data_IF_196719911803
#
_entry.id   IF_196719911803
#
_cell.length_a   1.000
_cell.length_b   1.000
_cell.length_c   1.000
_cell.angle_alpha   90.00
_cell.angle_beta   90.00
_cell.angle_gamma   90.00
#
_symmetry.space_group_name_H-M   'P 1'
#
loop_
_entity.id
_entity.type
_entity.pdbx_description
1 polymer ?
#
# COMPACT_ATOMS: atom_id res chain seq x y z
N UNK A 1 22.68 15.30 -16.25
CA UNK A 1 22.35 15.41 -14.95
C UNK A 1 22.23 13.88 -14.67
N UNK A 2 22.35 13.12 -14.15
CA UNK A 2 22.77 11.72 -13.52
C UNK A 2 21.70 11.42 -12.79
N UNK A 3 20.26 11.04 -13.85
CA UNK A 3 19.04 10.71 -12.69
C UNK A 3 18.78 9.35 -12.92
N UNK A 4 19.94 8.37 -13.63
CA UNK A 4 19.90 7.06 -13.97
C UNK A 4 20.45 6.15 -12.70
N UNK A 5 20.45 5.42 -12.26
CA UNK A 5 21.29 4.32 -11.48
C UNK A 5 21.32 3.26 -12.08
N UNK A 6 22.00 2.54 -11.94
CA UNK A 6 22.74 1.22 -12.17
C UNK A 6 22.01 -0.23 -11.09
N UNK A 7 21.65 -1.10 -11.48
CA UNK A 7 20.83 -2.02 -10.48
C UNK A 7 21.99 -3.40 -11.12
N UNK A 8 22.58 -3.71 -12.46
CA UNK A 8 23.36 -4.81 -12.82
C UNK A 8 23.94 -4.05 -13.58
N UNK A 9 24.79 -4.97 -14.11
CA UNK A 9 25.50 -4.52 -15.52
C UNK A 9 24.67 -3.48 -16.36
N UNK A 10 23.45 -4.28 -16.43
CA UNK A 10 22.96 -4.17 -18.03
C UNK A 10 21.32 -3.66 -17.49
N UNK A 11 20.57 -3.58 -16.43
CA UNK A 11 19.75 -2.95 -15.89
C UNK A 11 19.91 -1.73 -15.42
N UNK A 12 18.83 -0.60 -15.38
CA UNK A 12 19.13 0.21 -15.10
C UNK A 12 17.64 1.04 -14.63
N UNK A 13 17.74 1.48 -13.10
CA UNK A 13 16.57 2.09 -12.84
C UNK A 13 16.88 3.61 -13.17
N UNK A 14 15.50 4.20 -14.14
CA UNK A 14 15.12 5.41 -14.64
C UNK A 14 14.06 6.24 -14.62
N UNK A 15 13.47 5.96 -13.54
CA UNK A 15 12.33 6.51 -12.71
C UNK A 15 12.47 7.82 -12.23
N UNK A 16 11.82 8.58 -11.45
CA UNK A 16 11.78 9.72 -10.67
C UNK A 16 11.29 9.43 -9.22
N UNK A 17 11.51 10.61 -8.63
CA UNK A 17 10.80 10.97 -7.39
C UNK A 17 9.91 12.00 -7.48
N UNK A 18 8.67 12.03 -7.11
CA UNK A 18 8.20 13.07 -6.89
C UNK A 18 7.98 13.97 -5.03
N UNK A 19 8.08 14.72 -4.71
CA UNK A 19 8.00 15.43 -3.11
C UNK A 19 7.03 16.75 -3.80
N UNK A 20 6.66 16.77 -4.73
CA UNK A 20 5.73 18.09 -4.47
C UNK A 20 4.10 17.66 -4.62
N UNK A 21 3.84 16.52 -4.93
CA UNK A 21 2.46 15.86 -4.73
C UNK A 21 2.34 15.66 -3.43
N UNK A 22 0.82 16.13 -3.08
CA UNK A 22 0.55 16.30 -1.98
C UNK A 22 -0.48 15.04 -1.41
N UNK A 23 -0.86 14.62 -2.47
CA UNK A 23 -1.62 13.23 -2.18
C UNK A 23 -1.68 12.29 -3.24
N UNK A 24 -1.11 10.83 -2.95
CA UNK A 24 -1.45 9.98 -4.04
C UNK A 24 -3.22 9.77 -4.36
N UNK A 25 -3.07 9.41 -6.00
CA UNK A 25 -4.21 8.73 -5.94
C UNK A 25 -5.14 10.31 -5.91
N UNK A 26 -4.89 11.49 -5.25
CA UNK A 26 -5.95 12.59 -4.66
C UNK A 26 -6.48 12.29 -3.59
N UNK A 27 -6.02 11.05 -3.01
CA UNK A 27 -6.87 10.90 -1.42
C UNK A 27 -6.19 10.62 -0.14
N UNK A 28 -4.95 9.71 -0.51
CA UNK A 28 -3.39 9.34 0.50
C UNK A 28 -2.16 10.38 0.38
N UNK A 29 -2.85 11.40 1.74
CA UNK A 29 -1.03 12.10 1.78
C UNK A 29 0.16 11.59 1.82
N UNK A 30 0.70 12.03 1.24
CA UNK A 30 2.09 11.85 0.75
C UNK A 30 3.40 12.76 1.56
N UNK A 31 3.25 13.01 2.71
CA UNK A 31 3.91 14.22 3.09
C UNK A 31 5.85 13.58 2.40
N UNK A 32 6.52 12.95 2.42
CA UNK A 32 7.67 12.18 1.96
C UNK A 32 7.41 12.13 0.48
N UNK A 33 6.33 12.58 -0.05
CA UNK A 33 6.41 12.15 -1.84
C UNK A 33 6.12 10.76 -1.88
N UNK A 34 6.73 10.10 -3.64
CA UNK A 34 6.12 9.16 -3.80
C UNK A 34 7.78 8.91 -4.81
N UNK A 35 7.94 7.59 -5.24
CA UNK A 35 8.91 7.33 -6.32
C UNK A 35 8.08 6.82 -7.30
N UNK A 36 8.31 7.06 -8.40
CA UNK A 36 7.44 6.39 -10.08
C UNK A 36 8.78 5.47 -10.40
N UNK A 37 8.91 4.27 -10.65
CA UNK A 37 9.96 3.39 -10.65
C UNK A 37 10.23 3.16 -12.13
N UNK A 38 10.62 2.91 -13.12
CA UNK A 38 10.97 2.06 -14.27
C UNK A 38 12.04 1.81 -14.33
N UNK A 39 12.14 0.39 -15.59
CA UNK A 39 13.34 0.19 -15.52
C UNK A 39 13.97 -0.09 -17.36
N UNK A 40 14.92 0.00 -17.09
CA UNK A 40 15.72 -0.18 -18.39
C UNK A 40 16.51 -1.28 -18.59
N UNK A 41 16.48 -2.25 -19.60
CA UNK A 41 17.59 -3.48 -19.88
C UNK A 41 18.12 -3.12 -21.00
N UNK A 42 19.39 -3.01 -21.27
CA UNK A 42 20.31 -2.56 -22.15
C UNK A 42 20.63 -4.37 -22.57
N UNK A 43 20.53 -4.68 -23.54
CA UNK A 43 20.35 -6.17 -24.38
C UNK A 43 20.30 -6.12 -25.66
N UNK A 44 20.71 -7.00 -26.28
CA UNK A 44 20.33 -7.44 -28.08
C UNK A 44 19.51 -6.82 -28.11
N UNK A 45 18.39 -6.73 -27.52
CA UNK A 45 17.15 -6.15 -28.22
C UNK A 45 16.82 -5.83 -26.59
N UNK A 46 16.62 -3.57 -26.98
CA UNK A 46 16.79 -3.03 -25.16
C UNK A 46 14.71 -2.66 -25.00
N UNK A 47 14.76 -3.38 -23.59
CA UNK A 47 13.23 -2.93 -22.94
C UNK A 47 13.03 -1.83 -21.92
N UNK A 48 12.36 -1.39 -22.44
CA UNK A 48 11.89 -0.60 -20.67
C UNK A 48 10.23 -1.57 -20.03
N UNK A 49 10.28 -1.19 -18.68
CA UNK A 49 9.75 -1.93 -17.57
C UNK A 49 8.47 -0.56 -17.38
N UNK A 50 7.21 -0.28 -17.63
CA UNK A 50 6.53 0.68 -17.53
C UNK A 50 6.74 2.16 -17.81
N UNK A 51 6.09 3.33 -17.48
CA UNK A 51 6.30 4.00 -17.45
C UNK A 51 6.62 5.22 -16.03
N UNK A 52 6.39 6.14 -16.41
CA UNK A 52 6.11 7.06 -14.83
C UNK A 52 4.65 8.10 -15.09
N UNK A 53 4.59 8.46 -14.12
CA UNK A 53 3.56 10.05 -13.47
C UNK A 53 3.92 11.25 -14.35
N UNK A 54 2.48 11.42 -15.26
CA UNK A 54 3.11 12.50 -16.04
C UNK A 54 3.86 13.81 -15.19
N UNK A 55 3.64 13.98 -13.79
CA UNK A 55 4.42 15.25 -13.26
C UNK A 55 5.82 15.05 -12.93
N UNK A 56 6.62 14.04 -13.37
CA UNK A 56 7.88 13.65 -13.60
C UNK A 56 8.36 13.39 -14.76
N UNK A 57 7.41 13.64 -16.35
CA UNK A 57 7.73 13.48 -17.27
C UNK A 57 9.09 14.21 -18.18
N UNK A 58 9.34 15.11 -17.76
CA UNK A 58 10.99 15.65 -18.24
C UNK A 58 11.79 14.62 -18.07
N UNK A 59 12.09 14.59 -16.02
CA UNK A 59 13.06 14.20 -15.61
C UNK A 59 12.90 12.58 -16.47
N UNK A 60 12.11 11.56 -16.42
CA UNK A 60 11.78 10.34 -16.71
C UNK A 60 12.57 9.95 -18.39
N UNK A 61 12.05 11.03 -19.09
CA UNK A 61 12.43 11.00 -20.75
C UNK A 61 13.54 11.81 -20.97
N UNK A 62 14.04 12.69 -20.28
CA UNK A 62 16.00 12.60 -20.14
C UNK A 62 16.92 11.69 -19.56
N UNK A 63 16.03 10.55 -18.33
CA UNK A 63 16.81 8.84 -18.38
C UNK A 63 16.63 8.47 -18.92
N UNK A 64 16.02 8.38 -19.70
CA UNK A 64 15.30 7.27 -20.82
C UNK A 64 16.24 7.45 -22.00
N UNK A 65 16.83 8.65 -22.34
CA UNK A 65 17.18 9.21 -23.54
C UNK A 65 18.67 8.71 -23.20
N UNK A 66 19.30 9.29 -21.88
CA UNK A 66 20.28 8.99 -21.13
C UNK A 66 21.16 7.50 -21.34
N UNK A 67 20.14 6.31 -20.88
CA UNK A 67 20.45 5.27 -20.90
C UNK A 67 20.47 4.27 -22.30
N UNK A 68 18.99 4.86 -23.17
CA UNK A 68 19.26 4.75 -24.52
C UNK A 68 20.25 4.68 -25.39
N UNK A 69 20.54 5.89 -25.04
CA UNK A 69 22.12 6.73 -26.32
C UNK A 69 21.37 6.51 -27.44
N UNK A 70 22.08 6.08 -28.45
CA UNK A 70 21.61 6.23 -30.16
C UNK A 70 21.21 4.98 -30.43
N UNK A 71 20.86 3.65 -29.38
CA UNK A 71 20.23 2.68 -29.61
C UNK A 71 18.79 2.25 -29.79
N UNK A 72 18.20 1.97 -30.45
CA UNK A 72 16.55 1.65 -31.20
C UNK A 72 16.25 0.89 -29.82
N UNK A 73 14.97 1.31 -29.40
CA UNK A 73 14.22 1.10 -28.26
C UNK A 73 13.06 -0.21 -28.82
N UNK A 74 13.99 -1.04 -28.75
CA UNK A 74 13.22 -2.46 -29.00
C UNK A 74 11.01 -2.72 -28.55
N UNK A 75 11.54 -2.41 -26.95
CA UNK A 75 10.16 -3.08 -26.28
C UNK A 75 10.02 -1.66 -25.26
N UNK A 76 8.47 -1.91 -24.78
CA UNK A 76 7.92 -1.24 -23.85
C UNK A 76 6.99 -2.35 -23.15
N UNK A 77 7.45 -2.84 -22.40
CA UNK A 77 6.68 -3.87 -21.50
C UNK A 77 5.96 -3.18 -20.26
N UNK A 78 4.40 -3.18 -20.31
CA UNK A 78 3.55 -2.88 -19.47
C UNK A 78 2.99 -3.78 -18.41
N UNK A 79 3.27 -3.52 -17.50
CA UNK A 79 2.91 -4.19 -16.30
C UNK A 79 1.26 -3.92 -15.67
N UNK A 80 1.53 -2.98 -15.38
CA UNK A 80 0.31 -2.19 -15.08
C UNK A 80 -0.43 -0.88 -15.40
N UNK A 81 -1.34 -0.63 -15.76
CA UNK A 81 -2.26 0.45 -16.54
C UNK A 81 -2.49 1.70 -15.69
N UNK A 82 -2.36 1.55 -14.34
CA UNK A 82 -2.54 2.75 -13.54
C UNK A 82 -1.57 4.00 -14.00
N UNK A 83 -2.22 5.50 -14.15
CA UNK A 83 -1.72 6.55 -14.74
C UNK A 83 -0.67 6.73 -14.22
N UNK A 84 -0.28 6.43 -13.20
CA UNK A 84 1.25 6.99 -12.56
C UNK A 84 1.73 5.97 -13.28
N UNK A 85 1.81 4.75 -14.12
CA UNK A 85 3.19 3.93 -14.26
C UNK A 85 2.78 4.05 -16.32
N UNK A 86 1.37 4.50 -16.11
CA UNK A 86 1.19 4.65 -18.00
C UNK A 86 1.26 5.66 -18.62
N UNK A 87 0.97 6.89 -18.20
CA UNK A 87 0.69 8.25 -18.82
C UNK A 87 1.64 8.50 -19.65
N UNK A 88 2.92 7.80 -19.21
CA UNK A 88 3.92 8.33 -20.54
C UNK A 88 4.18 7.49 -21.38
N UNK A 89 3.15 6.14 -21.82
CA UNK A 89 3.11 5.77 -23.02
C UNK A 89 3.03 5.67 -24.16
N UNK A 90 1.45 7.51 -24.25
CA UNK A 90 1.94 7.29 -25.47
C UNK A 90 3.19 8.76 -26.31
N UNK A 91 3.75 9.20 -25.02
CA UNK A 91 4.98 10.32 -25.37
C UNK A 91 5.98 8.88 -25.78
N UNK A 92 6.34 8.15 -24.86
CA UNK A 92 7.65 7.31 -25.71
C UNK A 92 6.94 6.43 -26.75
N UNK A 93 5.87 6.17 -27.20
CA UNK A 93 5.47 5.68 -28.45
C UNK A 93 5.72 6.88 -29.59
N UNK A 94 5.91 8.45 -29.06
CA UNK A 94 5.70 9.12 -29.91
C UNK A 94 7.36 9.31 -30.34
N UNK A 95 8.55 9.70 -29.11
CA UNK A 95 9.62 9.20 -29.63
C UNK A 95 10.23 7.93 -30.05
N UNK A 96 9.24 6.90 -30.32
CA UNK A 96 10.01 5.48 -30.70
C UNK A 96 9.31 4.78 -31.45
N UNK A 97 9.06 5.65 -32.13
CA UNK A 97 7.50 5.11 -33.13
C UNK A 97 7.33 3.47 -33.58
N UNK A 98 9.01 2.80 -33.65
CA UNK A 98 9.13 1.36 -33.83
C UNK A 98 9.34 0.14 -32.79
N UNK A 99 9.02 1.11 -31.59
CA UNK A 99 8.11 0.30 -30.33
C UNK A 99 7.52 -0.75 -30.52
N UNK A 100 7.63 -1.95 -30.08
CA UNK A 100 6.55 -2.60 -29.55
C UNK A 100 6.44 -2.68 -27.83
N UNK A 101 4.79 -2.47 -27.98
CA UNK A 101 4.33 -2.57 -27.24
C UNK A 101 3.99 -3.80 -26.40
N UNK A 102 4.12 -4.41 -24.95
CA UNK A 102 4.47 -5.73 -24.41
C UNK A 102 3.30 -5.57 -23.81
N UNK A 103 2.28 -6.53 -23.35
CA UNK A 103 1.20 -6.48 -22.20
C UNK A 103 -0.04 -7.88 -22.63
N UNK A 104 -0.75 -7.93 -21.69
CA UNK A 104 -1.84 -8.86 -21.86
C UNK A 104 -3.25 -8.32 -22.56
N UNK A 105 -4.09 -8.88 -23.15
CA UNK A 105 -5.71 -8.28 -23.80
C UNK A 105 -6.19 -7.31 -22.76
N UNK A 106 -6.20 -7.73 -21.17
CA UNK A 106 -6.64 -6.31 -20.89
C UNK A 106 -5.77 -5.05 -20.82
N UNK A 107 -4.43 -5.32 -20.54
CA UNK A 107 -3.72 -4.06 -20.34
C UNK A 107 -3.82 -3.36 -22.07
N UNK A 108 -3.91 -3.80 -23.08
CA UNK A 108 -4.23 -3.09 -24.62
C UNK A 108 -5.76 -2.41 -24.31
N UNK A 109 -6.56 -3.53 -23.85
CA UNK A 109 -7.92 -2.23 -23.75
C UNK A 109 -8.34 -1.42 -23.13
N UNK A 110 -7.50 -1.53 -21.53
CA UNK A 110 -7.05 -0.02 -20.93
C UNK A 110 -6.33 1.04 -21.55
N UNK A 111 -5.62 0.94 -22.29
CA UNK A 111 -4.65 1.38 -23.29
C UNK A 111 -5.23 2.07 -23.81
N UNK A 112 -6.28 1.63 -24.84
CA UNK A 112 -7.32 2.18 -25.39
C UNK A 112 -7.92 2.88 -24.81
N UNK A 113 -8.69 2.97 -24.39
CA UNK A 113 -9.49 3.43 -23.07
C UNK A 113 -9.06 4.88 -22.98
N UNK A 114 -7.12 4.58 -22.71
CA UNK A 114 -6.55 6.38 -22.44
C UNK A 114 -5.54 7.34 -22.57
N UNK A 115 -5.56 6.20 -23.93
CA UNK A 115 -4.65 6.36 -25.45
C UNK A 115 -5.55 6.11 -26.74
N UNK A 116 -5.98 7.19 -27.22
CA UNK A 116 -6.72 7.05 -28.69
C UNK A 116 -5.96 6.68 -29.60
N UNK A 117 -4.76 7.20 -29.62
CA UNK A 117 -3.55 6.45 -30.60
C UNK A 117 -3.08 5.25 -29.96
N UNK A 118 -3.19 4.62 -29.40
CA UNK A 118 -2.95 3.04 -29.22
C UNK A 118 -3.43 1.82 -30.12
N UNK A 119 -4.52 2.07 -30.70
CA UNK A 119 -4.91 1.87 -31.80
C UNK A 119 -4.13 1.48 -33.30
N UNK A 120 -2.93 2.17 -33.14
CA UNK A 120 -1.96 2.46 -33.93
C UNK A 120 -0.44 1.84 -33.46
N UNK A 121 -0.81 1.47 -32.05
CA UNK A 121 0.78 1.15 -31.67
C UNK A 121 0.90 -0.62 -32.27
N UNK A 122 2.26 -1.45 -32.09
CA UNK A 122 3.18 -2.58 -32.65
C UNK A 122 2.73 -3.10 -30.97
N UNK A 123 1.92 -4.06 -31.36
CA UNK A 123 1.65 -4.59 -29.88
C UNK A 123 2.15 -6.11 -30.13
N UNK A 124 2.62 -6.69 -28.67
CA UNK A 124 2.85 -8.30 -28.67
C UNK A 124 2.46 -8.40 -27.21
N UNK A 125 0.63 -9.18 -27.70
CA UNK A 125 0.42 -9.82 -26.45
C UNK A 125 0.78 -10.88 -25.53
N UNK A 126 0.89 -10.57 -24.60
CA UNK A 126 1.76 -11.96 -23.14
C UNK A 126 0.87 -12.61 -22.49
N UNK A 127 0.81 -13.80 -22.00
CA UNK A 127 -0.01 -14.22 -20.79
C UNK A 127 0.86 -15.01 -19.61
N UNK A 128 0.02 -15.84 -18.62
CA UNK A 128 0.90 -15.98 -17.95
C UNK A 128 1.78 -17.63 -18.67
N UNK A 129 2.65 -17.40 -18.54
CA UNK A 129 3.75 -18.64 -18.88
C UNK A 129 4.15 -18.03 -20.77
N UNK A 130 4.20 -17.22 -20.98
CA UNK A 130 4.71 -17.07 -22.14
C UNK A 130 6.28 -16.56 -22.03
N UNK A 131 7.13 -16.32 -22.42
CA UNK A 131 8.30 -15.56 -22.61
C UNK A 131 8.64 -14.65 -23.49
N UNK A 132 9.84 -13.52 -23.25
CA UNK A 132 10.06 -12.45 -23.94
C UNK A 132 11.25 -13.02 -23.83
N UNK A 133 12.11 -13.34 -24.96
CA UNK A 133 13.50 -13.20 -24.94
C UNK A 133 14.32 -11.62 -25.51
N UNK A 134 15.08 -11.42 -25.57
CA UNK A 134 15.73 -9.93 -25.91
C UNK A 134 17.52 -10.20 -25.78
N UNK A 135 17.75 -11.45 -25.63
CA UNK A 135 18.99 -11.61 -25.92
C UNK A 135 19.94 -12.40 -24.89
N UNK A 136 20.49 -11.69 -23.76
CA UNK A 136 20.82 -12.37 -22.68
C UNK A 136 19.60 -12.59 -21.66
N UNK A 137 18.74 -11.68 -21.64
CA UNK A 137 17.60 -11.69 -20.69
C UNK A 137 16.27 -12.77 -21.18
N UNK A 138 15.68 -13.41 -20.61
CA UNK A 138 14.78 -13.77 -20.57
C UNK A 138 13.50 -13.89 -19.65
N UNK A 139 12.38 -13.26 -20.29
CA UNK A 139 11.34 -12.19 -18.84
C UNK A 139 10.28 -13.35 -19.37
N UNK A 140 9.78 -14.30 -18.58
CA UNK A 140 8.97 -15.10 -18.13
C UNK A 140 8.36 -13.99 -17.31
N UNK A 141 6.12 -14.29 -17.99
CA UNK A 141 5.07 -13.41 -17.48
C UNK A 141 4.60 -14.15 -16.63
N UNK A 142 4.15 -13.58 -15.49
CA UNK A 142 3.18 -14.44 -14.70
C UNK A 142 2.27 -13.44 -14.05
N UNK A 143 0.71 -13.99 -14.24
CA UNK A 143 -0.46 -12.77 -14.45
C UNK A 143 -0.44 -12.44 -12.52
N UNK A 144 -0.80 -11.49 -12.06
CA UNK A 144 -1.13 -11.38 -11.02
C UNK A 144 -2.60 -10.31 -10.42
N UNK A 145 -3.68 -11.00 -11.45
CA UNK A 145 -4.85 -10.19 -11.47
C UNK A 145 -5.07 -9.65 -9.68
N UNK A 146 -5.39 -8.38 -10.00
CA UNK A 146 -6.33 -7.97 -8.64
C UNK A 146 -5.30 -7.16 -7.64
N UNK A 147 -3.45 -7.48 -8.16
CA UNK A 147 -2.78 -7.01 -7.33
C UNK A 147 -1.76 -5.80 -7.92
N UNK A 148 -3.10 -4.93 -7.91
CA UNK A 148 -4.29 -4.29 -7.44
C UNK A 148 -5.29 -4.10 -8.35
N UNK A 149 -4.64 -3.88 -9.97
CA UNK A 149 -5.71 -3.96 -11.39
C UNK A 149 -5.87 -5.27 -11.59
N UNK A 150 -6.77 -5.13 -12.25
CA UNK A 150 -7.45 -6.84 -13.05
C UNK A 150 -5.77 -7.90 -14.17
N UNK A 151 -5.64 -6.42 -14.53
CA UNK A 151 -4.18 -6.72 -15.65
C UNK A 151 -2.77 -6.65 -15.45
N UNK A 152 -2.87 -6.59 -14.40
CA UNK A 152 -1.56 -6.87 -13.59
C UNK A 152 -0.85 -8.00 -14.31
N UNK A 153 0.60 -7.70 -14.70
CA UNK A 153 1.55 -9.01 -14.91
C UNK A 153 2.31 -8.45 -14.10
N UNK A 154 3.66 -9.59 -13.55
CA UNK A 154 4.66 -9.66 -13.25
C UNK A 154 5.61 -10.13 -14.31
N UNK A 155 6.95 -9.77 -14.36
CA UNK A 155 8.30 -10.36 -15.54
C UNK A 155 9.50 -10.38 -14.55
N UNK A 156 9.41 -12.14 -14.51
CA UNK A 156 10.51 -12.89 -14.10
C UNK A 156 11.70 -12.80 -14.93
N UNK A 157 12.49 -12.55 -14.69
CA UNK A 157 14.29 -12.68 -15.52
C UNK A 157 15.24 -13.45 -15.12
N UNK A 158 15.49 -14.83 -15.97
CA UNK A 158 16.20 -15.74 -15.32
C UNK A 158 17.65 -15.62 -15.53
N UNK A 159 18.29 -14.36 -16.27
CA UNK A 159 19.34 -13.76 -16.09
C UNK A 159 20.28 -13.18 -14.77
N UNK A 160 19.35 -12.09 -14.44
CA UNK A 160 19.94 -11.35 -13.29
C UNK A 160 18.92 -12.07 -12.26
N UNK A 161 17.95 -12.90 -12.28
CA UNK A 161 16.92 -13.47 -10.96
C UNK A 161 16.12 -12.55 -10.33
N UNK A 162 15.87 -11.05 -11.33
CA UNK A 162 15.29 -9.90 -10.72
C UNK A 162 13.59 -10.38 -11.17
N UNK A 163 12.86 -10.12 -10.41
CA UNK A 163 11.46 -9.92 -10.33
C UNK A 163 11.03 -8.33 -10.51
N UNK A 164 10.44 -8.04 -11.42
CA UNK A 164 9.64 -6.77 -11.78
C UNK A 164 8.55 -7.12 -11.66
N UNK A 165 7.88 -6.11 -10.09
CA UNK A 165 7.07 -6.80 -9.51
C UNK A 165 5.29 -6.12 -9.74
N UNK A 166 5.69 -5.18 -10.81
CA UNK A 166 4.12 -3.87 -10.78
C UNK A 166 4.24 -3.13 -9.37
N UNK A 167 2.97 -3.01 -8.55
CA UNK A 167 3.08 -2.33 -7.56
C UNK A 167 3.07 -3.47 -6.42
N UNK A 168 3.52 -4.61 -6.53
CA UNK A 168 3.19 -5.01 -5.52
C UNK A 168 5.06 -5.33 -5.11
N UNK A 169 5.02 -5.01 -3.66
CA UNK A 169 6.13 -4.41 -2.74
C UNK A 169 6.30 -2.69 -2.84
N UNK A 170 5.59 -2.19 -3.31
CA UNK A 170 5.57 -0.66 -3.54
C UNK A 170 5.52 -0.59 -2.28
N UNK A 171 5.57 0.96 -2.23
CA UNK A 171 5.70 1.81 -0.60
C UNK A 171 5.71 3.27 -0.90
N UNK A 172 4.76 4.08 -0.05
CA UNK A 172 4.87 5.33 -0.64
C UNK A 172 6.40 5.88 0.45
N UNK A 173 6.52 7.16 0.04
CA UNK A 173 7.98 8.20 0.16
C UNK A 173 8.74 8.39 -0.64
N UNK A 174 9.17 9.16 -1.14
CA UNK A 174 10.61 9.71 -2.54
C UNK A 174 11.67 8.96 -2.21
N UNK A 175 12.68 8.75 -2.92
CA UNK A 175 13.93 8.00 -2.65
C UNK A 175 15.46 9.53 -2.48
N UNK A 176 15.75 8.82 -1.33
CA UNK A 176 17.23 10.18 -1.33
C UNK A 176 18.23 9.90 -1.71
N UNK A 177 17.95 9.54 -3.08
CA UNK A 177 19.37 9.43 -3.61
C UNK A 177 19.76 7.72 -3.50
N UNK A 178 19.76 7.07 -2.63
CA UNK A 178 19.98 5.62 -2.95
C UNK A 178 18.80 5.06 -3.64
N UNK A 179 19.11 3.83 -4.37
CA UNK A 179 17.76 3.23 -5.08
C UNK A 179 17.77 1.69 -4.48
N UNK A 180 18.22 1.36 -3.39
CA UNK A 180 17.75 0.03 -2.70
C UNK A 180 17.90 0.07 -1.24
N UNK A 181 16.62 -1.00 -0.75
CA UNK A 181 16.22 -0.75 0.01
C UNK A 181 17.52 -1.33 1.40
N UNK A 182 18.67 -2.00 0.82
CA UNK A 182 19.49 -1.60 2.45
C UNK A 182 20.77 -0.71 2.18
N UNK A 183 20.63 0.36 1.89
CA UNK A 183 20.90 1.84 1.56
C UNK A 183 20.07 2.54 2.59
N UNK A 184 19.21 1.85 3.40
CA UNK A 184 18.36 2.37 4.19
C UNK A 184 18.19 1.71 5.80
N UNK A 185 17.93 2.74 6.56
CA UNK A 185 16.99 1.86 7.89
C UNK A 185 15.45 1.68 7.18
N UNK A 186 15.32 0.67 6.52
CA UNK A 186 13.73 0.49 5.95
C UNK A 186 13.05 0.52 7.27
N UNK A 187 13.40 -0.22 8.40
CA UNK A 187 12.44 -0.29 9.24
C UNK A 187 11.77 0.79 9.66
N UNK A 188 12.78 1.90 10.03
CA UNK A 188 12.64 2.88 10.38
C UNK A 188 11.79 4.10 9.17
N UNK A 189 12.43 3.67 8.20
CA UNK A 189 11.71 5.14 6.95
C UNK A 189 11.05 4.91 6.08
N UNK A 190 10.98 3.53 6.00
CA UNK A 190 9.66 2.95 5.15
C UNK A 190 8.28 1.66 5.19
N UNK A 191 9.15 0.95 6.59
CA UNK A 191 7.97 0.22 7.20
C UNK A 191 6.44 0.68 7.19
N UNK A 192 6.55 1.74 8.01
CA UNK A 192 4.80 2.39 8.22
C UNK A 192 4.13 2.72 6.94
N UNK A 193 5.12 3.25 6.20
CA UNK A 193 5.10 3.78 4.83
C UNK A 193 4.17 2.60 3.63
N UNK A 194 5.14 1.31 3.95
CA UNK A 194 4.90 0.35 3.10
C UNK A 194 3.42 -0.83 3.61
N UNK A 195 3.86 -0.50 4.49
CA UNK A 195 2.46 -1.21 5.61
C UNK A 195 0.74 -0.51 5.38
N UNK A 196 1.03 1.17 4.98
CA UNK A 196 0.12 2.06 5.01
C UNK A 196 -0.15 1.98 3.59
N UNK A 197 0.73 1.72 2.49
CA UNK A 197 0.49 0.97 1.21
C UNK A 197 -0.08 0.33 0.89
N UNK A 198 0.54 -0.70 1.61
CA UNK A 198 -0.37 -2.26 1.05
C UNK A 198 -1.75 -2.29 1.66
N UNK A 199 -2.20 -1.76 2.54
CA UNK A 199 -3.42 -2.34 3.82
C UNK A 199 -4.45 -0.93 2.47
N UNK A 200 -4.28 0.18 2.19
CA UNK A 200 -4.94 0.87 1.71
C UNK A 200 -5.17 0.46 -0.01
N UNK A 201 -3.88 0.23 -0.68
CA UNK A 201 -3.85 0.03 -2.21
C UNK A 201 -4.14 -1.74 -2.52
N UNK A 202 -3.54 -2.54 -1.46
CA UNK A 202 -4.10 -3.81 -2.01
C UNK A 202 -4.39 -4.45 -1.09
N UNK A 203 -4.39 -4.18 0.46
CA UNK A 203 -5.42 -4.83 1.51
C UNK A 203 -6.69 -5.38 1.15
N UNK A 204 -7.47 -5.12 0.30
CA UNK A 204 -8.72 -5.63 0.06
C UNK A 204 -8.88 -7.25 -0.58
N UNK A 205 -7.22 -7.23 -1.53
CA UNK A 205 -7.08 -8.42 -2.56
C UNK A 205 -5.72 -9.48 -1.72
N UNK A 206 -6.19 -9.83 -0.18
CA UNK A 206 -5.38 -10.59 0.16
C UNK A 206 -5.06 -11.97 -0.02
N UNK A 207 -6.28 -12.53 -0.72
CA UNK A 207 -6.56 -13.91 -1.51
C UNK A 207 -5.81 -13.82 -2.61
N UNK A 208 -5.87 -12.87 -3.15
CA UNK A 208 -4.75 -12.49 -5.22
C UNK A 208 -3.78 -12.16 -4.62
N UNK A 209 -3.31 -11.66 -3.45
CA UNK A 209 -1.44 -11.52 -2.54
C UNK A 209 -1.28 -13.11 -2.90
N UNK A 210 -1.77 -13.57 -2.07
CA UNK A 210 -1.48 -14.73 -1.56
C UNK A 210 -1.39 -16.29 -2.36
N UNK A 211 -2.27 -15.99 -4.02
CA UNK A 211 -2.00 -16.59 -5.28
C UNK A 211 -0.58 -16.48 -5.70
N UNK A 212 -0.72 -14.93 -6.21
CA UNK A 212 0.62 -14.42 -6.50
C UNK A 212 2.31 -14.69 -5.93
N UNK A 213 1.78 -14.65 -4.75
CA UNK A 213 3.13 -15.14 -4.08
C UNK A 213 3.54 -16.97 -3.71
N UNK A 214 2.37 -17.27 -4.27
CA UNK A 214 2.55 -18.92 -4.21
C UNK A 214 3.01 -19.07 -5.79
N UNK A 215 2.86 -18.61 -6.72
CA UNK A 215 3.55 -18.95 -7.90
C UNK A 215 5.39 -18.24 -8.20
N UNK A 216 5.02 -17.10 -7.37
CA UNK A 216 6.60 -16.69 -6.90
C UNK A 216 7.55 -17.85 -6.13
N UNK A 217 6.67 -18.52 -5.19
CA UNK A 217 7.44 -19.22 -4.31
C UNK A 217 8.64 -20.30 -4.96
N UNK A 218 8.55 -20.66 -6.44
CA UNK A 218 8.97 -21.49 -7.10
C UNK A 218 10.03 -21.22 -7.73
N UNK A 219 10.58 -19.60 -7.81
CA UNK A 219 11.34 -18.50 -8.75
C UNK A 219 12.48 -18.64 -7.53
N UNK A 220 13.72 -18.15 -8.15
CA UNK A 220 14.94 -18.02 -7.53
C UNK A 220 14.99 -16.42 -7.40
N UNK A 221 13.87 -15.84 -6.62
CA UNK A 221 14.07 -14.37 -6.53
C UNK A 221 15.28 -14.05 -6.21
N UNK A 222 15.99 -13.36 -6.75
CA UNK A 222 17.66 -12.67 -5.47
C UNK A 222 17.31 -10.91 -5.46
N UNK A 223 16.41 -10.46 -6.47
CA UNK A 223 15.84 -8.69 -6.56
C UNK A 223 14.88 -8.66 -6.94
N UNK A 224 14.09 -7.42 -5.94
CA UNK A 224 12.75 -7.15 -6.59
C UNK A 224 12.76 -6.10 -6.90
N UNK A 225 11.55 -5.23 -7.91
CA UNK A 225 12.09 -4.54 -8.75
C UNK A 225 10.59 -3.82 -8.99
N UNK A 226 10.07 -3.18 -7.64
CA UNK A 226 8.70 -2.50 -7.84
C UNK A 226 8.72 -1.38 -8.22
N UNK A 227 7.44 -1.18 -8.46
CA UNK A 227 7.04 0.31 -10.06
C UNK A 227 6.90 1.67 -8.72
N UNK A 228 7.13 1.58 -7.44
CA UNK A 228 7.21 2.37 -6.15
C UNK A 228 8.27 2.18 -5.11
N UNK A 229 9.06 2.84 -4.28
CA UNK A 229 10.28 2.66 -3.14
C UNK A 229 11.11 1.95 -3.49
N UNK A 230 12.02 1.48 -2.76
CA UNK A 230 13.63 1.56 -3.17
C UNK A 230 13.17 -0.26 -3.42
N UNK A 231 14.75 -0.65 -4.39
CA UNK A 231 14.33 -2.07 -4.86
C UNK A 231 15.32 -2.79 -4.51
N UNK A 232 14.80 -3.93 -3.74
CA UNK A 232 15.28 -5.52 -3.33
C UNK A 232 16.50 -6.33 -3.68
N UNK A 233 17.31 -6.04 -3.04
CA UNK A 233 18.25 -6.96 -3.15
C UNK A 233 18.80 -7.71 -2.13
N UNK A 234 18.55 -7.59 -0.73
CA UNK A 234 19.48 -8.53 0.44
C UNK A 234 17.75 -8.13 1.53
N UNK A 235 17.68 -9.39 2.13
CA UNK A 235 17.06 -9.60 3.11
C UNK A 235 15.10 -9.64 2.13
N UNK A 236 14.75 -10.23 1.39
CA UNK A 236 13.87 -10.73 0.51
C UNK A 236 12.41 -11.47 1.63
N UNK A 237 13.21 -12.40 2.20
CA UNK A 237 12.63 -12.85 2.94
C UNK A 237 11.86 -12.66 3.89
N UNK A 238 12.48 -11.23 4.52
CA UNK A 238 11.89 -10.09 5.64
C UNK A 238 10.66 -9.46 5.12
N UNK A 239 11.07 -9.24 4.25
CA UNK A 239 9.68 -8.49 3.08
C UNK A 239 8.89 -9.70 2.64
N UNK A 240 8.65 -11.07 2.18
CA UNK A 240 7.76 -11.75 2.06
C UNK A 240 6.90 -12.02 3.19
N UNK A 241 8.16 -11.83 4.80
CA UNK A 241 7.33 -12.63 5.57
C UNK A 241 6.39 -11.20 5.72
N UNK A 242 6.65 -10.23 6.01
CA UNK A 242 5.50 -8.53 5.81
C UNK A 242 4.58 -8.66 4.97
N UNK A 243 5.00 -9.16 3.92
CA UNK A 243 3.38 -9.42 2.63
C UNK A 243 2.70 -10.22 2.93
N UNK A 244 3.36 -11.68 3.53
CA UNK A 244 2.49 -12.63 4.24
C UNK A 244 1.48 -12.88 4.97
N UNK A 245 2.10 -11.66 6.30
CA UNK A 245 0.98 -11.39 7.42
C UNK A 245 0.09 -10.48 6.96
N UNK A 246 0.32 -9.57 6.19
CA UNK A 246 -0.31 -8.31 5.43
C UNK A 246 -1.56 -8.82 4.90
N UNK A 247 -1.34 -10.01 3.75
CA UNK A 247 -2.64 -10.68 2.98
C UNK A 247 -2.98 -11.93 3.81
N UNK A 248 -2.61 -12.18 4.49
CA UNK A 248 -3.71 -13.11 5.58
C UNK A 248 -4.40 -11.92 6.92
N UNK A 249 -3.98 -11.34 6.83
CA UNK A 249 -4.75 -10.29 7.83
C UNK A 249 -4.04 -10.68 9.16
N UNK A 250 -2.96 -11.36 9.14
CA UNK A 250 -2.28 -11.65 10.67
C UNK A 250 -1.63 -10.41 11.05
N UNK A 251 -2.26 -9.85 12.09
CA UNK A 251 -1.37 -8.57 12.96
C UNK A 251 0.13 -8.91 13.21
N UNK A 252 0.69 -7.56 13.00
CA UNK A 252 2.16 -7.78 13.17
C UNK A 252 2.66 -7.95 14.53
N UNK A 253 1.93 -7.18 15.27
CA UNK A 253 2.37 -7.06 16.80
C UNK A 253 1.34 -7.57 17.86
N UNK A 254 1.22 -7.56 18.83
CA UNK A 254 -0.23 -7.17 20.33
C UNK A 254 -0.06 -6.38 20.92
N UNK A 255 -0.18 -4.77 20.37
CA UNK A 255 0.05 -3.64 20.57
C UNK A 255 -1.35 -3.45 20.22
N UNK A 256 -1.82 -1.77 20.98
CA UNK A 256 -3.33 -1.67 20.58
C UNK A 256 -3.03 0.01 20.14
N UNK A 257 -3.85 0.01 18.59
CA UNK A 257 -4.46 0.78 18.56
C UNK A 257 -5.65 2.11 19.53
N UNK A 258 -5.71 2.13 20.22
CA UNK A 258 -6.64 3.40 20.48
C UNK A 258 -7.23 4.79 19.45
N UNK A 259 -8.26 4.46 18.79
CA UNK A 259 -8.72 5.39 17.96
C UNK A 259 -9.96 6.36 18.82
N UNK A 260 -9.81 7.97 19.15
CA UNK A 260 -10.86 8.39 19.68
C UNK A 260 -11.48 9.36 18.75
N UNK A 261 -12.63 9.72 18.90
CA UNK A 261 -13.27 11.12 18.38
C UNK A 261 -13.90 11.69 19.78
N UNK A 262 -13.48 13.48 19.33
CA UNK A 262 -14.04 14.11 20.64
C UNK A 262 -14.32 15.20 20.17
N UNK A 263 -15.66 15.71 20.33
CA UNK A 263 -16.02 17.23 20.12
C UNK A 263 -15.75 18.81 21.09
N UNK A 264 -15.37 18.35 22.13
CA UNK A 264 -14.93 19.10 23.39
C UNK A 264 -13.98 18.93 24.06
N UNK A 265 -13.13 17.89 24.35
CA UNK A 265 -12.03 16.94 25.42
C UNK A 265 -12.71 16.08 26.13
N UNK A 266 -14.21 15.44 26.13
CA UNK A 266 -14.54 14.79 27.32
C UNK A 266 -14.20 13.38 26.78
N UNK A 267 -14.80 12.97 25.86
CA UNK A 267 -14.52 11.89 25.06
C UNK A 267 -12.90 11.64 24.94
N UNK A 268 -12.36 12.41 24.82
CA UNK A 268 -10.81 12.43 24.88
C UNK A 268 -9.97 11.73 26.06
N UNK A 269 -10.82 12.55 27.35
CA UNK A 269 -10.62 12.48 28.68
C UNK A 269 -10.50 11.05 28.46
N UNK A 270 -11.92 9.95 28.20
CA UNK A 270 -12.07 9.03 28.67
C UNK A 270 -10.63 8.39 28.12
N UNK A 271 -10.46 8.45 26.53
CA UNK A 271 -9.45 7.49 25.93
C UNK A 271 -8.15 7.34 26.58
N UNK A 272 -7.46 8.67 27.13
CA UNK A 272 -6.36 8.59 28.05
C UNK A 272 -6.32 8.85 28.95
N UNK A 273 -7.65 7.66 29.84
CA UNK A 273 -7.60 7.69 31.01
C UNK A 273 -7.53 5.70 31.01
N UNK A 274 -7.94 5.29 29.63
CA UNK A 274 -8.20 3.86 29.27
C UNK A 274 -6.74 3.72 28.95
N UNK A 275 -5.97 4.61 27.93
CA UNK A 275 -4.67 4.29 27.37
C UNK A 275 -3.83 4.44 28.89
N UNK A 276 -4.05 5.33 29.46
CA UNK A 276 -3.04 4.87 31.13
C UNK A 276 -3.27 4.01 31.62
N UNK A 277 -4.44 3.72 32.11
CA UNK A 277 -4.43 1.92 32.64
C UNK A 277 -3.99 1.12 32.19
N UNK A 278 -3.90 0.97 30.79
CA UNK A 278 -3.46 -0.26 29.90
C UNK A 278 -2.15 -0.37 29.95
N UNK A 279 -1.26 1.13 29.99
CA UNK A 279 -0.25 1.72 30.10
C UNK A 279 0.56 0.35 31.58
N UNK A 280 -0.23 1.11 32.37
CA UNK A 280 -0.19 0.35 33.77
C UNK A 280 -0.08 -0.85 33.87
N UNK A 281 -1.08 -1.83 32.84
CA UNK A 281 -0.93 -2.87 32.68
C UNK A 281 0.18 -3.82 31.87
N UNK A 282 1.27 -2.72 31.39
CA UNK A 282 2.39 -2.98 30.56
C UNK A 282 1.51 -3.48 29.10
N UNK A 283 0.62 -3.20 28.69
CA UNK A 283 0.27 -2.88 27.07
C UNK A 283 0.85 -1.46 26.58
N UNK A 284 1.45 -2.25 25.51
CA UNK A 284 1.64 -1.00 24.59
C UNK A 284 0.32 -0.49 24.02
N UNK A 285 0.61 1.12 24.34
CA UNK A 285 -0.95 1.55 23.61
C UNK A 285 -0.59 2.91 22.48
N UNK A 286 -0.84 2.82 21.27
CA UNK A 286 -1.14 4.42 20.16
C UNK A 286 -1.86 5.14 20.28
N UNK A 287 -1.94 6.04 20.53
CA UNK A 287 -3.04 7.36 20.57
C UNK A 287 -3.45 8.16 19.25
N UNK A 288 -4.95 7.57 18.78
CA UNK A 288 -5.11 8.23 17.68
C UNK A 288 -6.39 9.82 18.10
N UNK A 289 -5.87 10.66 17.30
CA UNK A 289 -7.55 11.47 17.23
C UNK A 289 -7.89 11.31 15.67
N UNK A 290 -8.96 10.68 15.30
CA UNK A 290 -9.54 10.40 14.30
C UNK A 290 -10.15 11.61 13.73
N UNK A 291 -10.16 12.54 14.28
CA UNK A 291 -10.21 13.92 13.56
C UNK A 291 -9.24 14.80 12.92
N UNK A 292 -7.97 14.32 13.60
CA UNK A 292 -6.72 14.93 13.31
C UNK A 292 -5.91 14.16 12.43
N UNK A 293 -5.76 13.27 12.02
CA UNK A 293 -5.45 11.39 11.58
C UNK A 293 -5.82 11.40 10.57
N UNK A 294 -5.12 11.65 9.72
CA UNK A 294 -5.76 10.49 8.00
C UNK A 294 -6.35 9.19 8.45
N UNK A 295 -7.27 8.77 7.81
CA UNK A 295 -7.93 7.36 7.82
C UNK A 295 -7.07 6.46 7.12
N UNK A 296 -5.96 6.25 6.11
CA UNK A 296 -5.38 6.10 5.69
C UNK A 296 -3.96 5.06 6.59
N UNK A 297 -3.57 6.11 7.47
CA UNK A 297 -3.21 6.18 8.65
C UNK A 297 -3.49 4.99 9.76
N UNK A 298 -4.74 5.73 9.67
CA UNK A 298 -5.51 4.59 10.72
C UNK A 298 -5.86 3.35 10.33
N UNK A 299 -5.98 3.04 9.01
CA UNK A 299 -6.26 1.74 8.38
C UNK A 299 -4.85 1.20 8.54
N UNK A 300 -3.49 1.73 8.34
CA UNK A 300 -2.08 1.31 8.30
C UNK A 300 -1.94 0.40 9.67
N UNK A 301 -2.28 1.40 11.23
CA UNK A 301 -2.21 1.10 12.19
C UNK A 301 -3.14 -0.20 12.48
N UNK A 302 -4.14 -0.41 11.63
CA UNK A 302 -5.60 -1.97 11.95
C UNK A 302 -4.92 -2.90 11.63
N UNK A 303 -3.86 -2.57 10.48
CA UNK A 303 -2.84 -4.06 9.64
C UNK A 303 -1.93 -4.64 11.12
N UNK A 304 -1.31 -3.28 11.83
CA UNK A 304 -0.03 -3.72 12.15
C UNK A 304 -0.89 -3.99 13.92
N UNK A 305 -1.44 -3.75 14.39
CA UNK A 305 -2.75 -4.20 15.75
C UNK A 305 -3.38 -5.27 15.78
N UNK A 306 -2.96 -5.95 16.43
CA UNK A 306 -4.26 -7.11 17.12
C UNK A 306 -5.20 -6.75 17.68
N UNK A 307 -5.35 -5.68 18.45
CA UNK A 307 -6.34 -4.83 19.07
C UNK A 307 -6.60 -3.22 18.78
N UNK A 308 -7.92 -3.26 18.43
CA UNK A 308 -8.26 -1.94 18.09
C UNK A 308 -9.58 -1.26 19.27
N UNK A 309 -8.88 -0.31 19.99
CA UNK A 309 -9.80 0.47 20.67
C UNK A 309 -10.63 1.72 20.05
N UNK A 310 -12.17 1.43 20.21
CA UNK A 310 -12.88 2.42 19.45
C UNK A 310 -13.60 3.21 20.32
N UNK A 311 -13.11 4.89 20.34
CA UNK A 311 -13.94 5.35 21.57
C UNK A 311 -14.61 6.73 20.88
N UNK A 312 -16.42 6.89 20.63
CA UNK A 312 -16.28 8.34 20.15
C UNK A 312 -17.54 8.85 20.52
N UNK A 313 -18.51 9.69 20.30
CA UNK A 313 -19.19 10.08 20.78
C UNK A 313 -20.46 10.04 19.85
N UNK A 314 -21.82 9.65 20.43
CA UNK A 314 -22.82 9.86 19.53
C UNK A 314 -23.22 11.48 18.82
N UNK A 315 -23.48 10.92 17.57
CA UNK A 315 -23.60 12.62 17.49
C UNK A 315 -24.70 12.26 16.54
N UNK A 316 -25.62 13.09 16.80
CA UNK A 316 -27.25 13.68 15.76
C UNK A 316 -27.49 12.07 15.51
N UNK A 317 -27.93 11.30 16.56
CA UNK A 317 -28.36 9.86 16.68
C UNK A 317 -27.42 8.55 15.70
N UNK A 318 -26.33 9.08 15.57
CA UNK A 318 -25.52 8.53 14.12
C UNK A 318 -24.16 8.09 14.93
N UNK A 319 -22.86 7.35 14.71
CA UNK A 319 -21.90 7.86 15.04
C UNK A 319 -21.07 9.11 14.63
N UNK A 320 -20.18 9.23 15.11
CA UNK A 320 -19.57 10.71 15.07
C UNK A 320 -18.67 10.08 13.33
N UNK A 321 -19.05 11.42 12.54
CA UNK A 321 -18.86 11.54 11.07
C UNK A 321 -17.26 10.60 10.63
N UNK A 322 -16.12 11.71 11.63
CA UNK A 322 -14.85 10.84 11.31
C UNK A 322 -14.49 9.28 11.37
N UNK A 323 -14.94 8.62 12.81
CA UNK A 323 -15.27 7.78 13.29
C UNK A 323 -15.87 6.52 11.95
N UNK A 324 -16.91 7.09 11.61
CA UNK A 324 -18.27 6.73 10.73
C UNK A 324 -17.60 6.46 9.36
N UNK A 325 -16.85 7.12 8.97
CA UNK A 325 -15.56 7.15 7.40
C UNK A 325 -14.23 6.06 7.56
N UNK A 326 -13.90 6.20 9.18
CA UNK A 326 -12.65 5.11 9.06
C UNK A 326 -13.36 3.58 9.38
N UNK A 327 -14.37 3.08 10.28
CA UNK A 327 -15.33 2.16 10.27
C UNK A 327 -16.06 1.78 8.87
N UNK A 328 -16.29 2.54 7.55
CA UNK A 328 -16.10 2.22 6.35
C UNK A 328 -15.16 1.67 5.52
N UNK A 329 -14.14 2.27 5.84
CA UNK A 329 -12.84 2.10 4.60
C UNK A 329 -12.89 0.57 5.58
N UNK A 330 -12.42 0.36 6.93
CA UNK A 330 -12.28 -0.97 7.52
C UNK A 330 -12.97 -2.67 6.70
N UNK A 331 -14.27 -2.00 6.61
CA UNK A 331 -15.54 -2.49 5.78
C UNK A 331 -14.47 -2.86 4.37
N UNK A 332 -14.80 -1.83 3.54
CA UNK A 332 -14.45 -1.51 2.37
C UNK A 332 -13.03 -2.52 2.05
N UNK A 333 -11.91 -2.43 2.69
CA UNK A 333 -10.80 -2.76 2.63
C UNK A 333 -10.63 -4.37 3.19
N UNK A 334 -11.65 -4.77 3.30
CA UNK A 334 -12.33 -6.41 4.35
C UNK A 334 -11.31 -6.42 5.68
N UNK A 335 -11.44 -5.60 6.58
CA UNK A 335 -10.73 -5.90 7.71
C UNK A 335 -11.13 -7.27 8.04
N UNK A 336 -10.02 -7.85 8.95
CA UNK A 336 -10.02 -9.31 9.31
C UNK A 336 -9.13 -9.67 10.66
N UNK A 337 -9.28 -10.59 11.13
CA UNK A 337 -8.62 -11.23 12.45
C UNK A 337 -8.15 -10.05 13.64
N UNK A 338 -8.99 -9.20 13.69
CA UNK A 338 -9.35 -8.19 14.90
C UNK A 338 -9.70 -8.69 15.80
N UNK A 339 -9.63 -7.98 17.21
CA UNK A 339 -10.55 -8.23 18.58
C UNK A 339 -10.48 -6.39 18.46
N UNK A 340 -11.88 -6.21 18.51
CA UNK A 340 -12.31 -4.21 18.94
C UNK A 340 -12.90 -4.69 20.81
N UNK A 341 -12.62 -3.47 20.63
CA UNK A 341 -13.11 -2.45 22.29
C UNK A 341 -13.81 -1.39 22.18
N UNK A 342 -15.32 -0.90 22.48
CA UNK A 342 -16.22 -0.15 22.43
C UNK A 342 -16.12 0.85 23.34
N UNK A 343 -15.89 2.00 23.13
CA UNK A 343 -16.79 3.01 23.98
C UNK A 343 -17.13 4.02 23.61
N UNK A 344 -18.28 4.61 24.09
CA UNK A 344 -19.28 5.16 23.90
C UNK A 344 -19.25 7.16 24.79
N UNK A 345 -19.85 8.58 24.35
CA UNK A 345 -20.25 9.20 25.42
C UNK A 345 -21.46 9.89 24.49
N UNK A 346 -22.39 10.22 25.65
CA UNK A 346 -23.24 10.55 24.74
C UNK A 346 -24.00 11.20 26.15
N UNK A 347 -24.64 12.22 26.23
CA UNK A 347 -25.30 13.31 27.18
C UNK A 347 -26.77 12.82 27.61
N UNK A 348 -27.35 12.23 26.24
CA UNK A 348 -28.82 11.92 26.48
C UNK A 348 -28.68 10.42 25.49
N UNK A 349 -29.34 9.36 25.54
CA UNK A 349 -28.97 8.04 24.54
C UNK A 349 -27.96 8.00 23.80
N UNK A 350 -27.13 7.50 24.29
CA UNK A 350 -25.69 7.06 23.88
C UNK A 350 -25.66 5.70 22.85
N UNK A 351 -25.65 5.63 21.79
CA UNK A 351 -26.17 4.71 20.97
C UNK A 351 -25.06 4.37 20.18
N UNK A 352 -23.56 4.78 20.27
CA UNK A 352 -22.59 4.44 19.16
C UNK A 352 -22.12 3.34 19.12
N UNK A 353 -21.94 2.73 20.67
CA UNK A 353 -21.33 1.31 21.03
C UNK A 353 -22.37 -0.27 19.90
N UNK A 354 -23.63 0.67 20.09
CA UNK A 354 -24.62 -0.30 18.90
C UNK A 354 -23.97 -0.53 17.50
N UNK A 355 -24.31 0.94 17.24
CA UNK A 355 -24.17 1.52 15.97
C UNK A 355 -22.72 0.39 15.14
N UNK A 356 -21.32 1.37 16.51
CA UNK A 356 -20.42 0.24 15.85
C UNK A 356 -20.01 -1.09 15.80
N UNK A 357 -20.74 -1.80 16.62
CA UNK A 357 -20.84 -3.43 16.61
C UNK A 357 -22.10 -3.53 15.26
N UNK A 358 -22.96 -2.87 15.04
CA UNK A 358 -23.94 -3.78 14.36
C UNK A 358 -22.72 -3.54 12.79
N UNK A 359 -21.64 -2.50 12.59
CA UNK A 359 -20.78 -2.04 11.61
C UNK A 359 -20.00 -2.78 11.57
N UNK A 360 -19.12 -3.13 12.55
CA UNK A 360 -18.20 -4.12 12.71
C UNK A 360 -18.38 -5.68 12.46
N UNK A 361 -19.49 -6.04 12.31
CA UNK A 361 -20.20 -7.51 12.31
C UNK A 361 -19.86 -8.09 11.17
N UNK A 362 -20.20 -7.23 10.07
CA UNK A 362 -19.97 -7.48 8.62
C UNK A 362 -17.85 -7.99 8.72
N UNK A 363 -17.34 -7.40 9.34
CA UNK A 363 -16.09 -8.28 9.18
C UNK A 363 -15.82 -9.62 9.25
N UNK A 364 -15.25 -10.42 8.98
CA UNK A 364 -14.58 -11.62 8.92
C UNK A 364 -13.36 -12.08 10.05
N UNK A 365 -13.87 -13.08 11.33
CA UNK A 365 -12.98 -13.33 11.98
C UNK A 365 -12.62 -12.22 13.12
N UNK A 366 -13.67 -11.80 13.56
CA UNK A 366 -13.65 -10.44 14.61
C UNK A 366 -14.24 -10.57 15.69
N UNK A 367 -13.67 -10.32 16.66
CA UNK A 367 -14.33 -10.54 18.04
C UNK A 367 -14.35 -9.19 18.78
N UNK A 368 -15.75 -8.81 18.92
CA UNK A 368 -15.93 -7.34 19.82
C UNK A 368 -16.28 -7.95 21.25
N UNK A 369 -15.26 -6.87 22.14
CA UNK A 369 -15.02 -7.19 23.30
C UNK A 369 -16.66 -6.78 24.14
N UNK A 370 -17.22 -7.94 25.12
CA UNK A 370 -18.40 -7.60 25.68
C UNK A 370 -18.86 -6.35 26.39
N UNK A 371 -17.15 -6.37 27.30
CA UNK A 371 -17.11 -5.12 28.23
C UNK A 371 -17.34 -3.57 27.60
N UNK A 372 -18.12 -2.50 27.22
CA UNK A 372 -17.67 -1.46 26.81
C UNK A 372 -17.66 -0.35 27.78
N UNK A 373 -17.37 0.68 27.34
CA UNK A 373 -17.07 2.23 28.18
C UNK A 373 -18.40 2.90 27.64
N UNK A 374 -19.01 3.65 28.52
CA UNK A 374 -20.13 4.47 28.35
C UNK A 374 -19.76 5.77 29.27
N UNK A 375 -19.81 6.52 28.57
CA UNK A 375 -19.34 7.93 29.52
C UNK A 375 -20.46 8.75 29.07
N UNK A 376 -21.29 9.38 30.22
CA UNK A 376 -22.04 10.21 30.18
C UNK A 376 -21.86 12.20 30.25
N UNK A 377 -21.14 12.76 29.16
CA UNK A 377 -21.32 13.82 28.96
C UNK A 377 -19.47 14.20 29.63
N UNK A 378 -18.97 14.13 30.97
CA UNK A 378 -17.65 13.68 30.85
C UNK A 378 -17.34 12.49 32.10
N UNK A 379 -15.94 12.39 31.91
CA UNK A 379 -15.36 11.37 33.23
C UNK A 379 -14.99 11.70 34.49
N UNK A 380 -16.10 11.33 35.47
CA UNK A 380 -15.78 11.60 36.88
C UNK A 380 -15.26 10.65 37.55
N UNK A 381 -14.82 10.20 39.28
CA UNK A 381 -14.30 9.83 39.58
C UNK A 381 -15.23 8.47 40.04
N UNK A 382 -16.57 8.65 39.92
CA UNK A 382 -17.33 7.71 40.25
C UNK A 382 -17.78 6.81 39.16
N UNK A 383 -16.73 6.94 37.59
CA UNK A 383 -16.62 6.02 36.63
C UNK A 383 -15.61 5.26 36.55
N UNK A 384 -15.03 5.48 37.52
CA UNK A 384 -13.61 4.55 37.63
C UNK A 384 -14.02 3.27 37.49
N UNK A 385 -14.84 2.93 38.46
CA UNK A 385 -14.95 1.35 38.65
C UNK A 385 -15.27 0.75 37.03
N UNK A 386 -16.28 1.54 35.62
CA UNK A 386 -15.70 0.81 34.64
C UNK A 386 -14.93 0.97 33.59
N UNK A 387 -14.28 1.99 34.10
CA UNK A 387 -12.68 2.39 33.29
C UNK A 387 -12.01 1.07 33.52
N UNK A 388 -12.01 0.88 34.99
CA UNK A 388 -10.62 -0.18 35.04
C UNK A 388 -11.37 -1.54 34.58
N UNK A 389 -12.52 -1.94 34.38
CA UNK A 389 -13.44 -3.59 34.47
C UNK A 389 -13.50 -3.18 32.54
N UNK A 390 -12.83 -2.13 31.55
CA UNK A 390 -12.91 -1.62 30.39
C UNK A 390 -11.44 -2.09 30.17
N UNK A 391 -10.94 -1.78 30.86
CA UNK A 391 -9.30 -1.70 30.97
C UNK A 391 -8.71 -3.46 31.14
N UNK A 392 -9.43 -3.74 31.95
CA UNK A 392 -9.21 -5.33 32.19
C UNK A 392 -9.44 -6.01 31.31
N UNK A 393 -10.61 -5.74 30.87
CA UNK A 393 -10.92 -7.03 29.46
C UNK A 393 -10.13 -6.50 28.52
N UNK A 394 -9.83 -5.42 28.02
CA UNK A 394 -9.01 -5.28 27.06
C UNK A 394 -7.32 -5.96 27.33
N UNK A 395 -6.97 -5.79 28.39
CA UNK A 395 -5.55 -6.25 28.73
C UNK A 395 -5.29 -8.04 28.83
N UNK A 396 -6.24 -8.46 28.62
CA UNK A 396 -6.90 -10.04 28.76
C UNK A 396 -6.85 -10.66 27.28
N UNK A 397 -7.23 -9.80 26.79
CA UNK A 397 -7.55 -10.10 25.12
C UNK A 397 -6.28 -10.02 24.20
#
# INVERSE_FOLDING_TARGET
MRGTKKITEDIFWIGASDRRLSRFENIFPIPEGVSYNSYFVDDEKTVVFDTADISVSDQYIENLKEVLGDKKLDYLVVLHMEPDHCSLIDTVTAYYPDVTVVGNSKTFTFMEQFFPSAAGFKKLEVKEGDTLSTGKHTFHFVAAPMVHWPEVLLAYDDASKALFSADAFGTFGALDGGIFADEYDYEKDFLDSSRRYYANIVGKYGMQVQAALKKAAGLDIQMILSLHGPVWRKNIEWLLEKYEKWSTYTPETEEIALVYGSLYGHTKSAAEAVASGLREKGKVVKVHDVSGTDVSYLIGEVWRCKTIVLICPTYNGGVYPPMEAFLNDMIALGVQNRTFALGQNGTWAPMTVKLMTDKLSALKNVTILENTLTIKSALHSADQGQVDAFVDSIAKA
#
